data_IF_210617329054
#
_entry.id   IF_210617329054
#
_cell.length_a   1.000
_cell.length_b   1.000
_cell.length_c   1.000
_cell.angle_alpha   90.00
_cell.angle_beta   90.00
_cell.angle_gamma   90.00
#
_symmetry.space_group_name_H-M   'P 1'
#
loop_
_entity.id
_entity.type
_entity.pdbx_description
1 polymer ?
#
# COMPACT_ATOMS: atom_id res chain seq x y z
N UNK A 1 32.25 9.91 7.26
CA UNK A 1 32.71 11.02 6.71
C UNK A 1 32.02 10.56 5.70
N UNK A 2 30.53 11.83 5.49
CA UNK A 2 29.56 11.30 4.38
C UNK A 2 30.23 11.44 3.18
N UNK A 3 30.30 10.74 2.03
CA UNK A 3 30.84 10.53 0.44
C UNK A 3 30.94 11.88 0.03
N UNK A 4 32.03 12.05 -0.61
CA UNK A 4 32.16 12.86 -1.25
C UNK A 4 31.25 12.84 -2.65
N UNK A 5 30.46 14.08 -2.36
CA UNK A 5 29.26 14.20 -3.45
C UNK A 5 29.74 14.46 -4.70
N UNK A 6 29.04 13.43 -6.06
CA UNK A 6 29.33 13.53 -7.41
C UNK A 6 28.37 14.55 -8.09
N UNK A 7 29.08 15.18 -9.19
CA UNK A 7 28.44 15.94 -10.06
C UNK A 7 28.66 15.58 -11.42
N UNK A 8 27.93 14.99 -12.11
CA UNK A 8 27.55 14.94 -13.53
C UNK A 8 28.35 16.66 -14.35
N UNK A 9 28.70 16.68 -14.92
CA UNK A 9 28.29 17.45 -16.32
C UNK A 9 28.17 17.62 -17.47
N UNK A 10 27.29 18.49 -18.11
CA UNK A 10 26.89 17.83 -19.35
C UNK A 10 26.45 18.94 -20.10
N UNK A 11 27.27 18.95 -21.02
CA UNK A 11 27.50 20.20 -22.01
C UNK A 11 28.65 19.71 -23.16
N UNK A 12 27.76 20.37 -24.19
CA UNK A 12 28.83 20.29 -25.57
C UNK A 12 29.86 20.67 -25.74
N UNK A 13 30.44 21.88 -25.13
CA UNK A 13 31.63 22.75 -24.89
C UNK A 13 32.57 22.15 -24.03
N UNK A 14 33.61 21.46 -24.20
CA UNK A 14 34.56 20.94 -23.66
C UNK A 14 35.23 21.87 -22.93
N UNK A 15 35.55 23.10 -23.10
CA UNK A 15 36.31 24.40 -22.48
C UNK A 15 35.35 24.63 -21.28
N UNK A 16 33.65 24.66 -21.27
CA UNK A 16 32.89 24.64 -20.61
C UNK A 16 33.13 23.18 -19.25
N UNK A 17 32.92 22.21 -19.49
CA UNK A 17 33.03 21.04 -19.28
C UNK A 17 34.12 21.07 -17.74
N UNK A 18 35.29 21.48 -18.92
CA UNK A 18 36.70 21.97 -18.22
C UNK A 18 37.14 22.62 -17.31
N UNK A 19 36.16 23.98 -17.07
CA UNK A 19 35.92 24.75 -16.60
C UNK A 19 35.35 24.59 -15.37
N UNK A 20 34.18 23.82 -15.44
CA UNK A 20 33.08 23.66 -14.43
C UNK A 20 34.06 22.60 -13.47
N UNK A 21 34.52 21.76 -14.32
CA UNK A 21 35.26 20.45 -13.57
C UNK A 21 36.54 20.58 -12.27
N UNK A 22 37.08 22.09 -13.23
CA UNK A 22 38.17 22.94 -12.35
C UNK A 22 37.88 23.32 -10.99
N UNK A 23 36.45 24.48 -11.07
CA UNK A 23 35.95 24.69 -9.95
C UNK A 23 35.45 23.92 -8.90
N UNK A 24 34.74 22.45 -9.27
CA UNK A 24 34.06 21.60 -8.47
C UNK A 24 35.31 21.10 -7.70
N UNK A 25 36.45 20.68 -8.08
CA UNK A 25 37.27 19.46 -7.92
C UNK A 25 38.12 20.78 -7.01
N UNK A 26 38.01 21.69 -7.22
CA UNK A 26 39.05 22.21 -6.01
C UNK A 26 38.03 22.56 -4.73
N UNK A 27 36.64 22.58 -4.76
CA UNK A 27 35.59 22.65 -3.82
C UNK A 27 35.80 20.83 -3.50
N UNK A 28 36.15 20.23 -3.70
CA UNK A 28 36.42 18.73 -3.20
C UNK A 28 35.58 17.70 -3.57
N UNK A 29 34.90 17.95 -4.50
CA UNK A 29 33.73 17.36 -5.46
C UNK A 29 34.17 16.38 -6.23
N UNK A 30 33.87 14.98 -5.97
CA UNK A 30 33.62 14.14 -7.20
C UNK A 30 32.95 14.12 -8.85
N UNK A 31 33.85 14.93 -9.42
CA UNK A 31 33.09 15.39 -11.07
C UNK A 31 33.31 14.13 -12.10
N UNK A 32 32.14 13.76 -12.55
CA UNK A 32 32.01 13.48 -14.52
C UNK A 32 31.83 14.15 -15.17
N UNK A 33 31.98 14.18 -16.69
CA UNK A 33 31.43 15.03 -17.55
C UNK A 33 31.14 14.06 -19.04
N UNK A 34 29.73 14.82 -19.56
CA UNK A 34 29.51 14.04 -20.97
C UNK A 34 29.35 14.95 -22.10
N UNK A 35 29.62 14.42 -23.01
CA UNK A 35 29.42 15.74 -24.14
C UNK A 35 28.03 16.00 -24.28
N UNK A 36 27.29 14.96 -24.60
CA UNK A 36 25.28 15.32 -24.86
C UNK A 36 24.62 14.76 -23.89
N UNK A 37 23.59 14.55 -24.61
CA UNK A 37 22.22 14.15 -23.77
C UNK A 37 22.34 12.72 -23.57
N UNK A 38 22.45 11.99 -24.59
CA UNK A 38 22.86 10.67 -24.65
C UNK A 38 23.60 9.76 -23.89
N UNK A 39 24.88 10.37 -23.66
CA UNK A 39 26.05 10.05 -22.70
C UNK A 39 25.90 10.66 -21.50
N UNK A 40 25.26 11.77 -20.92
CA UNK A 40 24.52 12.16 -20.24
C UNK A 40 23.81 11.40 -19.41
N UNK A 41 22.37 10.63 -19.87
CA UNK A 41 21.65 9.66 -19.41
C UNK A 41 22.52 8.29 -19.32
N UNK A 42 23.11 7.68 -19.94
CA UNK A 42 24.31 6.56 -19.92
C UNK A 42 24.83 7.00 -18.01
N UNK A 43 25.43 7.82 -17.84
CA UNK A 43 25.82 8.23 -17.14
C UNK A 43 25.36 8.19 -15.74
N UNK A 44 24.17 9.16 -15.95
CA UNK A 44 23.16 9.37 -14.71
C UNK A 44 22.57 7.77 -14.10
N UNK A 45 22.36 6.95 -15.06
CA UNK A 45 22.20 5.42 -14.67
C UNK A 45 23.26 4.48 -14.04
N UNK A 46 24.66 4.91 -14.68
CA UNK A 46 25.40 3.75 -13.99
C UNK A 46 26.12 4.19 -12.57
N UNK A 47 26.43 5.95 -12.19
CA UNK A 47 26.69 6.48 -11.13
C UNK A 47 25.83 7.08 -10.39
N UNK A 48 24.38 7.11 -10.42
CA UNK A 48 23.79 8.32 -9.93
C UNK A 48 24.51 9.06 -9.45
N UNK A 49 24.51 10.04 -9.94
CA UNK A 49 24.81 11.83 -9.27
C UNK A 49 24.33 11.92 -8.33
N UNK A 50 24.98 12.93 -7.65
CA UNK A 50 24.19 13.70 -6.74
C UNK A 50 23.14 15.18 -7.00
N UNK A 51 24.08 15.67 -8.28
CA UNK A 51 23.37 16.90 -8.87
C UNK A 51 23.86 16.67 -10.24
N UNK A 52 23.43 17.23 -11.22
CA UNK A 52 23.40 17.20 -12.54
C UNK A 52 23.60 18.69 -13.00
N UNK A 53 24.78 19.23 -13.90
CA UNK A 53 25.13 20.48 -14.61
C UNK A 53 24.50 20.04 -15.67
N UNK A 54 23.36 20.74 -16.13
CA UNK A 54 22.83 20.46 -17.95
C UNK A 54 22.77 21.66 -18.70
N UNK A 55 23.56 21.35 -19.84
CA UNK A 55 23.15 22.70 -20.84
C UNK A 55 21.76 22.34 -21.35
N UNK A 56 21.21 23.45 -21.64
CA UNK A 56 19.59 23.22 -22.78
C UNK A 56 19.97 23.08 -24.28
N UNK A 57 21.11 23.35 -24.75
CA UNK A 57 21.40 23.25 -26.39
C UNK A 57 22.59 22.47 -26.05
N UNK A 58 21.98 21.40 -26.65
CA UNK A 58 23.38 20.10 -27.06
C UNK A 58 23.04 19.82 -28.46
N UNK A 59 23.64 18.71 -29.16
CA UNK A 59 23.22 18.05 -30.38
C UNK A 59 22.78 16.59 -29.80
N UNK A 60 21.86 16.32 -30.44
CA UNK A 60 20.73 14.98 -30.33
C UNK A 60 19.90 15.58 -29.50
N UNK A 61 19.52 14.80 -28.04
CA UNK A 61 18.97 14.87 -27.08
C UNK A 61 18.92 16.41 -26.49
N UNK A 62 18.21 17.01 -26.44
CA UNK A 62 17.93 17.61 -25.63
C UNK A 62 18.62 17.82 -24.24
N UNK A 63 18.90 19.35 -23.38
CA UNK A 63 18.93 19.24 -21.94
C UNK A 63 17.42 19.37 -21.72
N UNK A 64 16.27 19.37 -22.11
CA UNK A 64 14.82 19.83 -21.71
C UNK A 64 14.30 18.45 -21.58
N UNK A 65 14.66 17.64 -22.70
CA UNK A 65 14.25 15.94 -22.26
C UNK A 65 15.24 14.86 -21.77
N UNK A 66 16.38 15.74 -21.70
CA UNK A 66 16.92 14.98 -20.35
C UNK A 66 16.70 15.27 -18.97
N UNK A 67 16.22 16.62 -18.74
CA UNK A 67 15.44 16.83 -17.39
C UNK A 67 14.65 16.21 -16.80
N UNK A 68 13.66 15.56 -18.02
CA UNK A 68 12.50 14.52 -17.97
C UNK A 68 12.73 13.43 -17.58
N UNK A 69 13.81 12.78 -18.26
CA UNK A 69 14.35 11.01 -18.29
C UNK A 69 15.24 11.00 -17.26
N UNK A 70 16.30 12.49 -16.28
CA UNK A 70 16.58 12.29 -14.94
C UNK A 70 15.40 12.49 -14.47
N UNK A 71 14.54 13.37 -14.09
CA UNK A 71 13.32 12.82 -12.86
C UNK A 71 12.81 11.53 -12.97
N UNK A 72 12.62 10.86 -14.08
CA UNK A 72 11.85 9.31 -14.10
C UNK A 72 12.93 8.39 -13.69
N UNK A 73 14.36 8.56 -13.79
CA UNK A 73 15.22 7.87 -13.22
C UNK A 73 15.26 8.18 -11.81
N UNK A 74 15.58 8.91 -11.37
CA UNK A 74 15.63 9.06 -9.38
C UNK A 74 15.36 10.61 -9.01
N UNK A 75 14.37 10.74 -9.01
CA UNK A 75 13.72 12.30 -8.65
C UNK A 75 14.12 13.19 -7.34
N UNK A 76 15.51 12.54 -6.89
CA UNK A 76 16.57 13.04 -5.85
C UNK A 76 17.68 13.38 -6.45
N UNK A 77 17.87 13.70 -7.80
CA UNK A 77 18.98 14.10 -8.75
C UNK A 77 18.51 15.42 -8.84
N UNK A 78 19.36 16.53 -8.19
CA UNK A 78 19.44 17.52 -8.63
C UNK A 78 20.01 18.31 -9.73
N UNK A 79 19.01 18.57 -10.83
CA UNK A 79 19.17 19.02 -12.21
C UNK A 79 19.22 20.27 -11.84
N UNK A 80 20.42 21.15 -12.44
CA UNK A 80 20.89 22.70 -12.49
C UNK A 80 21.10 22.70 -13.58
N UNK A 81 20.29 24.08 -14.46
CA UNK A 81 20.69 24.40 -16.11
C UNK A 81 21.68 25.41 -16.18
N UNK A 82 22.74 25.17 -16.66
CA UNK A 82 23.75 25.51 -17.42
C UNK A 82 23.76 26.17 -18.72
N UNK A 83 23.11 27.61 -19.38
CA UNK A 83 22.76 28.09 -20.40
C UNK A 83 22.82 29.55 -21.04
N UNK A 84 23.77 29.51 -22.21
CA UNK A 84 24.02 30.83 -23.01
C UNK A 84 22.36 31.52 -23.56
N UNK A 85 21.40 30.56 -22.91
CA UNK A 85 20.15 31.16 -23.45
C UNK A 85 18.89 31.42 -22.59
N UNK A 86 19.35 32.35 -21.93
CA UNK A 86 18.52 32.36 -20.45
C UNK A 86 17.76 33.55 -20.91
N UNK A 87 16.47 33.04 -21.12
CA UNK A 87 15.02 33.50 -21.37
C UNK A 87 14.33 33.50 -20.24
N UNK A 88 13.39 34.02 -19.89
CA UNK A 88 12.40 33.56 -18.44
C UNK A 88 11.37 32.45 -19.11
N UNK A 89 11.68 32.51 -20.13
CA UNK A 89 10.04 31.19 -20.86
C UNK A 89 11.29 30.17 -20.23
N UNK A 90 12.36 30.36 -21.00
CA UNK A 90 13.35 29.02 -21.20
C UNK A 90 13.87 28.72 -19.32
N UNK A 91 13.93 29.73 -18.44
CA UNK A 91 13.89 29.21 -17.25
C UNK A 91 12.29 29.20 -16.29
N UNK A 92 11.34 29.20 -16.95
CA UNK A 92 10.07 28.53 -16.38
C UNK A 92 10.09 27.19 -17.20
N UNK A 93 10.45 27.17 -18.69
CA UNK A 93 9.99 25.64 -18.58
C UNK A 93 11.05 24.69 -18.33
N UNK A 94 12.17 25.13 -17.82
CA UNK A 94 13.25 24.14 -17.42
C UNK A 94 12.35 23.75 -15.79
N UNK A 95 12.01 24.72 -14.70
CA UNK A 95 11.37 24.27 -14.03
C UNK A 95 10.17 23.25 -13.41
N UNK A 96 9.31 23.53 -15.00
CA UNK A 96 8.32 22.69 -14.68
C UNK A 96 8.88 21.44 -15.47
N UNK A 97 10.20 21.12 -16.23
CA UNK A 97 10.57 20.14 -16.01
C UNK A 97 11.93 19.50 -14.67
N UNK A 98 11.46 19.32 -13.76
CA UNK A 98 12.09 19.12 -12.63
C UNK A 98 13.51 19.97 -12.76
N UNK A 99 13.85 20.97 -13.56
CA UNK A 99 15.30 21.88 -12.79
C UNK A 99 15.14 22.56 -11.61
N UNK A 100 16.26 22.37 -10.78
CA UNK A 100 15.79 22.63 -9.06
C UNK A 100 16.79 24.44 -9.06
N UNK A 101 17.36 24.72 -10.25
CA UNK A 101 18.05 26.15 -10.27
C UNK A 101 18.35 26.36 -11.68
N UNK A 102 18.89 27.63 -12.10
CA UNK A 102 19.25 27.93 -13.58
C UNK A 102 20.31 28.33 -13.60
N UNK A 103 21.33 28.08 -14.09
CA UNK A 103 22.95 29.20 -14.09
C UNK A 103 23.05 30.25 -15.63
N UNK A 104 22.97 31.32 -15.82
CA UNK A 104 23.09 32.00 -17.14
C UNK A 104 24.58 31.98 -17.62
N UNK A 105 24.81 31.62 -18.60
CA UNK A 105 26.35 31.41 -19.08
C UNK A 105 26.50 33.45 -19.69
N UNK A 106 27.29 33.92 -19.44
CA UNK A 106 28.76 33.68 -18.71
C UNK A 106 28.37 33.72 -17.19
N UNK A 107 28.89 32.94 -16.20
CA UNK A 107 28.75 32.76 -15.07
C UNK A 107 30.24 32.86 -14.42
N UNK A 108 30.53 33.50 -12.97
CA UNK A 108 31.80 33.46 -12.26
C UNK A 108 31.75 31.86 -11.54
N UNK A 109 32.86 31.86 -10.96
CA UNK A 109 33.34 30.35 -10.05
C UNK A 109 32.29 30.73 -9.18
N UNK A 110 32.46 31.52 -8.40
CA UNK A 110 31.33 32.02 -7.21
C UNK A 110 29.56 31.59 -7.88
N UNK A 111 29.07 32.11 -8.44
CA UNK A 111 27.73 31.74 -8.65
C UNK A 111 27.15 30.21 -8.69
N UNK A 112 28.76 29.44 -10.00
CA UNK A 112 28.58 27.57 -10.00
C UNK A 112 28.56 27.11 -8.77
N UNK A 113 29.49 27.85 -7.67
CA UNK A 113 29.69 26.88 -6.17
C UNK A 113 28.59 27.52 -5.12
N UNK A 114 27.53 28.33 -5.41
CA UNK A 114 26.60 28.89 -4.73
C UNK A 114 25.44 27.96 -5.18
N UNK A 115 25.55 27.91 -6.43
CA UNK A 115 23.87 26.83 -6.65
C UNK A 115 24.59 25.59 -6.92
N UNK A 116 26.15 25.19 -6.70
CA UNK A 116 26.02 23.76 -6.31
C UNK A 116 26.07 23.09 -5.04
N UNK A 117 26.21 24.43 -4.30
CA UNK A 117 26.16 24.07 -2.71
C UNK A 117 24.51 23.89 -2.44
N UNK A 118 23.78 25.03 -2.78
CA UNK A 118 22.38 24.85 -2.72
C UNK A 118 21.24 23.73 -3.14
N UNK A 119 21.86 23.01 -4.14
CA UNK A 119 21.61 21.71 -4.69
C UNK A 119 21.87 20.80 -4.19
N UNK A 120 23.21 20.17 -3.59
CA UNK A 120 23.14 19.29 -2.38
C UNK A 120 22.79 19.50 -1.08
N UNK A 121 22.46 20.50 -0.91
CA UNK A 121 21.70 20.99 0.52
C UNK A 121 20.77 20.33 0.27
N UNK A 122 19.64 20.72 -0.63
CA UNK A 122 18.70 20.33 -0.89
C UNK A 122 18.32 18.38 -1.01
N UNK A 123 19.37 18.04 -1.70
CA UNK A 123 19.19 16.61 -1.99
C UNK A 123 19.83 16.22 -0.63
N UNK A 124 20.73 16.75 -0.06
CA UNK A 124 20.78 16.04 1.41
C UNK A 124 19.86 16.03 2.31
N UNK A 125 18.76 17.22 2.35
CA UNK A 125 17.47 17.19 3.26
C UNK A 125 16.81 16.09 2.60
N UNK A 126 16.64 16.32 0.91
CA UNK A 126 15.40 15.35 0.69
C UNK A 126 15.76 13.59 0.91
N UNK A 127 16.84 13.17 1.09
CA UNK A 127 17.36 11.84 1.20
C UNK A 127 17.24 11.46 2.86
N UNK A 128 17.54 12.58 3.42
CA UNK A 128 17.34 12.49 5.26
C UNK A 128 16.07 12.67 5.26
N UNK A 129 15.40 13.49 4.70
CA UNK A 129 13.75 13.20 4.85
C UNK A 129 13.25 12.02 4.32
N UNK A 130 13.62 10.91 3.56
CA UNK A 130 13.16 9.88 2.69
C UNK A 130 13.73 8.30 4.14
N UNK A 131 15.02 8.90 4.13
CA UNK A 131 15.46 7.80 5.45
C UNK A 131 14.43 7.92 6.78
N UNK A 132 14.41 8.80 7.10
CA UNK A 132 13.68 9.32 8.34
C UNK A 132 12.12 9.17 8.25
N UNK A 133 11.64 9.11 7.13
CA UNK A 133 10.09 8.19 6.68
C UNK A 133 10.16 7.02 6.73
N UNK A 134 10.94 6.68 6.24
CA UNK A 134 11.57 4.69 6.02
C UNK A 134 11.53 4.33 7.44
N UNK A 135 12.60 4.62 8.19
CA UNK A 135 12.58 4.31 9.72
C UNK A 135 11.71 4.80 10.68
N UNK A 136 10.88 5.74 10.82
CA UNK A 136 9.52 5.92 11.07
C UNK A 136 8.69 4.66 11.06
N UNK A 137 8.10 4.31 9.70
CA UNK A 137 7.42 3.42 9.30
C UNK A 137 7.94 2.03 9.65
N UNK A 138 9.01 1.37 9.47
CA UNK A 138 9.96 0.22 10.40
C UNK A 138 9.83 0.20 11.81
N UNK A 139 10.14 1.18 12.11
CA UNK A 139 9.69 1.23 13.82
C UNK A 139 8.36 0.80 14.16
N UNK A 140 7.09 1.54 13.36
CA UNK A 140 5.96 1.82 13.22
C UNK A 140 5.69 0.28 13.56
N UNK A 141 5.56 -0.56 12.67
CA UNK A 141 5.60 -1.56 12.31
C UNK A 141 6.24 -2.79 13.14
N UNK A 142 7.45 -2.67 13.42
CA UNK A 142 8.32 -3.36 15.00
C UNK A 142 7.36 -3.57 15.85
N UNK A 143 6.92 -2.15 16.19
CA UNK A 143 6.53 -1.81 17.48
C UNK A 143 4.95 -2.85 17.33
N UNK A 144 3.73 -2.56 16.48
CA UNK A 144 2.70 -3.25 16.28
C UNK A 144 3.22 -4.81 16.48
N UNK A 145 4.32 -5.22 15.82
CA UNK A 145 4.57 -6.95 16.06
C UNK A 145 4.59 -6.89 17.29
N UNK A 146 5.39 -6.26 18.07
CA UNK A 146 6.02 -6.79 19.36
C UNK A 146 4.68 -6.59 20.16
N UNK A 147 4.11 -5.74 20.07
CA UNK A 147 2.70 -5.40 21.46
C UNK A 147 1.62 -6.66 20.98
N UNK A 148 1.83 -6.79 19.96
CA UNK A 148 0.39 -8.19 19.55
C UNK A 148 1.10 -9.16 19.79
N UNK A 149 2.26 -9.39 19.71
CA UNK A 149 2.96 -10.65 20.46
C UNK A 149 3.06 -10.75 21.96
N UNK A 150 3.48 -9.85 22.79
CA UNK A 150 3.15 -9.39 23.96
C UNK A 150 1.34 -9.56 24.39
N UNK A 151 0.83 -9.39 23.80
CA UNK A 151 -0.81 -9.06 23.98
C UNK A 151 -1.68 -10.10 23.96
N UNK A 152 -0.91 -11.27 22.63
CA UNK A 152 -1.59 -12.49 22.25
C UNK A 152 -1.18 -13.65 23.47
N UNK A 153 -0.29 -13.70 24.23
CA UNK A 153 0.67 -14.61 25.20
C UNK A 153 -0.43 -15.07 26.28
N UNK A 154 -0.34 -14.01 27.21
CA UNK A 154 -1.22 -13.80 27.97
C UNK A 154 -2.47 -13.63 27.52
N UNK A 155 -3.09 -13.62 26.45
CA UNK A 155 -4.46 -13.55 26.46
C UNK A 155 -4.87 -15.19 26.33
N UNK A 156 -3.66 -15.79 25.49
CA UNK A 156 -4.07 -16.82 25.50
C UNK A 156 -3.99 -17.86 26.31
N UNK A 157 -3.08 -17.65 27.50
CA UNK A 157 -2.73 -18.10 28.80
C UNK A 157 -4.45 -18.21 29.41
N UNK A 158 -5.25 -17.02 29.43
CA UNK A 158 -6.35 -16.79 30.77
C UNK A 158 -7.28 -17.15 29.59
N UNK A 159 -7.54 -17.63 28.46
CA UNK A 159 -8.30 -18.79 27.35
C UNK A 159 -8.49 -20.09 28.22
N UNK A 160 -6.82 -20.65 27.97
CA UNK A 160 -6.49 -21.86 28.29
C UNK A 160 -6.93 -22.19 29.77
N UNK A 161 -6.80 -21.26 30.88
CA UNK A 161 -7.99 -21.13 32.16
C UNK A 161 -8.49 -21.54 32.24
N UNK A 162 -9.44 -20.91 31.58
CA UNK A 162 -11.13 -21.11 31.21
C UNK A 162 -11.32 -21.95 30.72
N UNK A 163 -11.08 -22.74 29.68
CA UNK A 163 -11.52 -24.13 29.16
C UNK A 163 -10.73 -25.52 30.33
N UNK A 164 -9.54 -24.84 31.52
CA UNK A 164 -9.54 -26.29 31.85
C UNK A 164 -10.48 -26.39 33.16
N UNK A 165 -11.15 -24.87 33.69
CA UNK A 165 -12.44 -24.58 34.29
C UNK A 165 -13.54 -25.21 34.24
N UNK A 166 -13.87 -24.95 32.95
CA UNK A 166 -15.59 -25.40 32.01
C UNK A 166 -15.08 -27.20 32.10
N UNK A 167 -14.16 -27.71 31.55
CA UNK A 167 -13.41 -29.15 31.48
C UNK A 167 -13.86 -29.76 33.06
N UNK A 168 -14.21 -28.80 34.10
CA UNK A 168 -13.88 -29.25 35.29
C UNK A 168 -12.99 -30.07 35.93
N UNK A 169 -11.65 -29.56 35.53
CA UNK A 169 -10.42 -30.65 36.14
C UNK A 169 -10.53 -30.09 37.76
N UNK A 170 -10.94 -28.62 37.56
CA UNK A 170 -10.71 -27.88 39.09
C UNK A 170 -11.80 -28.18 39.82
N UNK A 171 -12.48 -28.81 39.42
CA UNK A 171 -14.08 -29.45 40.41
C UNK A 171 -15.12 -28.54 39.55
N UNK A 172 -16.54 -28.81 40.08
CA UNK A 172 -17.37 -28.44 39.67
C UNK A 172 -17.88 -27.36 39.73
N UNK A 173 -18.61 -26.58 38.64
CA UNK A 173 -18.93 -25.13 38.51
C UNK A 173 -20.14 -24.88 38.88
N UNK A 174 -20.76 -23.96 39.01
CA UNK A 174 -22.01 -23.70 39.22
C UNK A 174 -22.53 -22.65 37.98
N UNK A 175 -23.77 -23.32 37.46
CA UNK A 175 -24.02 -22.86 36.22
C UNK A 175 -24.42 -20.81 35.91
N UNK A 176 -24.39 -20.06 37.15
CA UNK A 176 -24.14 -18.96 36.96
C UNK A 176 -22.51 -18.58 36.57
N UNK A 177 -21.96 -19.67 37.38
CA UNK A 177 -19.97 -18.98 36.86
C UNK A 177 -19.54 -19.45 35.70
N UNK A 178 -20.28 -20.94 35.26
CA UNK A 178 -19.77 -21.03 33.77
C UNK A 178 -20.65 -20.15 32.81
N UNK A 179 -21.96 -19.78 32.72
CA UNK A 179 -22.10 -18.57 31.99
C UNK A 179 -20.79 -17.27 31.93
N UNK A 180 -20.71 -16.92 33.00
CA UNK A 180 -19.50 -15.82 33.32
C UNK A 180 -18.12 -15.93 32.78
N UNK A 181 -17.93 -17.45 32.62
CA UNK A 181 -16.27 -17.69 32.35
C UNK A 181 -16.60 -18.14 30.51
N UNK A 182 -17.91 -18.61 29.92
CA UNK A 182 -17.78 -18.56 29.06
C UNK A 182 -18.30 -17.30 27.85
N UNK A 183 -18.55 -16.21 29.05
CA UNK A 183 -18.80 -14.95 28.37
C UNK A 183 -17.15 -14.00 28.09
N UNK A 184 -16.63 -14.23 29.47
CA UNK A 184 -15.21 -14.06 29.56
C UNK A 184 -14.37 -14.15 28.64
N UNK A 185 -14.44 -15.67 28.22
CA UNK A 185 -13.93 -16.34 26.93
C UNK A 185 -14.48 -15.82 25.49
N UNK A 186 -15.42 -15.40 25.20
CA UNK A 186 -15.79 -14.67 24.21
C UNK A 186 -14.96 -13.30 24.37
N UNK A 187 -14.88 -12.69 25.05
CA UNK A 187 -14.31 -11.69 25.15
C UNK A 187 -13.17 -11.55 24.85
N UNK A 188 -12.23 -12.18 24.96
CA UNK A 188 -10.55 -12.75 24.55
C UNK A 188 -10.83 -13.15 23.81
N UNK A 189 -11.88 -14.30 22.89
CA UNK A 189 -11.25 -14.32 21.79
C UNK A 189 -11.63 -12.89 20.92
N UNK A 190 -12.34 -12.17 21.12
CA UNK A 190 -12.77 -10.74 20.25
C UNK A 190 -11.60 -9.96 20.58
N UNK A 191 -10.74 -10.12 21.50
CA UNK A 191 -9.27 -9.49 21.69
C UNK A 191 -7.94 -9.85 20.98
N UNK A 192 -8.07 -11.39 21.12
CA UNK A 192 -7.04 -11.89 19.74
C UNK A 192 -7.61 -11.78 18.33
N UNK A 193 -8.89 -11.17 17.79
CA UNK A 193 -9.24 -11.24 17.03
C UNK A 193 -8.48 -9.80 16.67
N UNK A 194 -9.48 -8.78 17.50
CA UNK A 194 -8.45 -7.31 17.04
C UNK A 194 -7.18 -7.11 17.29
N UNK A 195 -6.11 -7.94 17.99
CA UNK A 195 -4.71 -7.61 17.63
C UNK A 195 -4.22 -8.37 16.38
N UNK A 196 -4.60 -9.39 16.23
CA UNK A 196 -4.64 -10.12 14.74
C UNK A 196 -5.08 -8.89 13.66
N UNK A 197 -6.37 -8.55 13.57
CA UNK A 197 -7.01 -7.81 12.78
C UNK A 197 -5.84 -6.38 12.24
N UNK A 198 -5.27 -5.79 13.61
CA UNK A 198 -4.10 -4.53 13.91
C UNK A 198 -3.11 -5.57 12.89
N UNK A 199 -2.17 -6.48 13.72
CA UNK A 199 -1.42 -6.94 12.84
C UNK A 199 -1.24 -6.90 11.25
N UNK A 200 -2.25 -7.61 10.72
CA UNK A 200 -2.36 -7.81 9.18
C UNK A 200 -2.59 -6.83 8.54
N UNK A 201 -3.10 -5.70 9.52
CA UNK A 201 -3.52 -4.12 8.71
C UNK A 201 -2.17 -3.70 8.32
N UNK A 202 -1.49 -3.58 9.98
CA UNK A 202 0.00 -3.00 9.38
C UNK A 202 0.99 -3.89 8.49
N UNK A 203 1.00 -5.52 8.31
CA UNK A 203 1.69 -5.98 7.26
C UNK A 203 1.22 -5.58 5.79
N UNK A 204 -0.17 -5.39 5.70
CA UNK A 204 -0.80 -4.91 3.72
C UNK A 204 -0.02 -3.41 3.50
N UNK A 205 -0.16 -2.50 4.70
CA UNK A 205 0.62 -1.08 4.62
C UNK A 205 1.94 -1.34 4.40
N UNK A 206 3.11 -2.26 5.18
CA UNK A 206 3.95 -1.86 5.05
C UNK A 206 4.68 -2.83 3.66
N UNK A 207 3.51 -3.13 3.33
CA UNK A 207 3.61 -3.82 1.67
C UNK A 207 4.27 -4.81 1.70
N UNK A 208 4.21 -6.12 2.65
CA UNK A 208 5.17 -7.66 2.74
C UNK A 208 4.27 -8.28 1.91
N UNK A 209 2.74 -8.04 2.00
CA UNK A 209 1.89 -8.20 1.17
C UNK A 209 2.10 -8.47 -0.88
N UNK A 210 2.52 -8.08 -1.10
CA UNK A 210 3.01 -8.21 -2.46
C UNK A 210 4.58 -8.99 -3.06
N UNK A 211 5.34 -9.03 -1.78
CA UNK A 211 6.60 -10.16 -1.49
C UNK A 211 5.91 -11.68 -2.08
N UNK A 212 4.70 -11.74 -1.91
CA UNK A 212 4.63 -12.85 -2.23
C UNK A 212 3.58 -13.45 -3.09
N UNK A 213 3.46 -12.33 -4.43
CA UNK A 213 2.53 -12.64 -5.12
C UNK A 213 2.38 -13.87 -6.22
N UNK A 214 1.96 -15.02 -6.62
CA UNK A 214 1.61 -15.87 -7.43
C UNK A 214 0.64 -15.85 -8.18
N UNK A 215 0.67 -16.14 -9.51
CA UNK A 215 -0.71 -16.73 -10.10
C UNK A 215 -1.78 -17.52 -8.87
N UNK A 216 -2.79 -17.13 -8.91
CA UNK A 216 -4.08 -17.68 -7.85
C UNK A 216 -5.49 -17.90 -8.87
N UNK A 217 -6.08 -19.03 -8.55
CA UNK A 217 -7.43 -18.87 -8.84
C UNK A 217 -8.15 -18.49 -7.76
N UNK A 218 -9.15 -17.84 -7.75
CA UNK A 218 -10.33 -17.19 -7.02
C UNK A 218 -11.43 -18.61 -6.60
N UNK A 219 -11.79 -18.65 -7.86
CA UNK A 219 -12.90 -20.07 -7.47
C UNK A 219 -12.53 -21.16 -6.49
N UNK A 220 -11.25 -21.61 -6.48
CA UNK A 220 -10.80 -21.99 -5.20
C UNK A 220 -10.95 -21.94 -3.89
N UNK A 221 -10.42 -20.98 -4.00
CA UNK A 221 -10.36 -19.66 -2.85
C UNK A 221 -11.54 -19.59 -2.17
N UNK A 222 -12.50 -19.08 -3.09
CA UNK A 222 -14.18 -18.60 -2.40
C UNK A 222 -14.55 -19.88 -2.47
N UNK A 223 -14.99 -20.97 -2.88
CA UNK A 223 -15.16 -21.78 -2.29
C UNK A 223 -14.51 -22.88 -1.16
N UNK A 224 -13.67 -22.47 -0.92
CA UNK A 224 -12.80 -22.74 0.05
C UNK A 224 -13.42 -22.09 1.82
N UNK A 225 -13.57 -20.59 1.20
CA UNK A 225 -13.85 -19.97 2.42
C UNK A 225 -15.28 -20.37 2.22
N UNK A 226 -16.30 -20.21 1.77
CA UNK A 226 -17.75 -20.60 1.69
C UNK A 226 -18.00 -21.85 2.85
N UNK A 227 -16.95 -22.59 2.33
CA UNK A 227 -17.41 -24.34 3.45
C UNK A 227 -16.97 -23.97 4.75
N UNK A 228 -15.87 -23.15 4.62
CA UNK A 228 -15.56 -22.40 5.99
C UNK A 228 -16.37 -21.88 6.67
N UNK A 229 -16.88 -21.25 6.52
CA UNK A 229 -18.55 -20.52 6.85
C UNK A 229 -19.72 -20.75 7.06
N UNK A 230 -19.94 -21.98 6.43
CA UNK A 230 -21.00 -23.02 6.58
C UNK A 230 -21.59 -22.99 8.00
N UNK A 231 -20.94 -23.38 9.13
CA UNK A 231 -21.46 -23.55 10.15
C UNK A 231 -21.71 -22.37 10.76
N UNK A 232 -20.73 -21.47 10.48
CA UNK A 232 -21.19 -20.15 11.37
C UNK A 232 -22.54 -19.65 10.62
N UNK A 233 -23.09 -20.02 9.27
CA UNK A 233 -24.12 -19.56 8.35
C UNK A 233 -25.55 -20.25 9.08
N UNK A 234 -25.14 -21.45 8.96
CA UNK A 234 -26.18 -22.33 9.82
C UNK A 234 -26.66 -21.66 11.50
N UNK A 235 -25.45 -21.72 12.14
CA UNK A 235 -26.32 -21.12 13.26
C UNK A 235 -26.74 -19.46 13.56
N UNK A 236 -26.69 -18.51 12.86
CA UNK A 236 -26.92 -17.84 12.48
C UNK A 236 -28.56 -17.92 11.85
N UNK A 237 -28.90 -19.15 11.54
CA UNK A 237 -29.99 -19.63 10.07
C UNK A 237 -29.80 -18.69 9.00
N UNK A 238 -28.87 -18.43 8.01
CA UNK A 238 -28.61 -17.52 6.73
C UNK A 238 -28.34 -18.68 5.91
N UNK A 239 -28.60 -19.05 4.60
CA UNK A 239 -28.55 -19.67 3.85
C UNK A 239 -26.96 -18.72 3.30
N UNK A 240 -26.08 -19.82 3.01
CA UNK A 240 -25.14 -19.48 2.30
C UNK A 240 -24.43 -20.02 1.25
N UNK A 241 -24.68 -19.57 0.18
CA UNK A 241 -24.88 -20.16 -1.32
C UNK A 241 -23.98 -19.62 -2.58
N UNK A 242 -22.73 -20.42 -2.98
CA UNK A 242 -22.19 -20.31 -4.11
C UNK A 242 -22.64 -20.12 -5.52
N UNK A 243 -22.67 -19.34 -6.04
CA UNK A 243 -23.34 -19.56 -7.76
C UNK A 243 -22.00 -20.59 -8.33
N UNK A 244 -22.36 -21.44 -9.09
CA UNK A 244 -21.28 -22.09 -9.93
C UNK A 244 -20.79 -21.16 -11.08
N UNK A 245 -19.23 -21.16 -10.91
CA UNK A 245 -18.42 -20.39 -11.53
C UNK A 245 -18.38 -21.30 -12.74
N UNK A 246 -18.24 -20.38 -14.12
CA UNK A 246 -17.92 -20.61 -15.73
C UNK A 246 -16.66 -21.77 -15.31
N UNK A 247 -16.72 -22.88 -16.23
CA UNK A 247 -15.92 -23.52 -16.21
C UNK A 247 -14.30 -23.63 -16.44
N UNK A 248 -14.05 -22.34 -16.91
CA UNK A 248 -12.41 -21.88 -16.75
C UNK A 248 -12.54 -20.31 -16.31
N UNK A 249 -11.79 -20.00 -15.92
CA UNK A 249 -12.21 -18.83 -14.72
C UNK A 249 -10.47 -18.95 -14.97
N UNK A 250 -10.05 -17.32 -15.64
CA UNK A 250 -8.24 -16.90 -15.60
C UNK A 250 -8.02 -17.18 -13.93
N UNK A 251 -6.71 -16.94 -14.18
CA UNK A 251 -5.62 -16.63 -12.93
C UNK A 251 -5.53 -14.52 -12.42
N UNK A 252 -5.42 -14.50 -11.24
CA UNK A 252 -4.86 -13.53 -10.81
C UNK A 252 -3.56 -13.19 -9.81
N UNK A 253 -2.87 -12.42 -10.09
CA UNK A 253 -1.85 -12.37 -9.22
C UNK A 253 -1.98 -11.63 -8.17
N UNK A 254 -1.33 -12.63 -6.94
CA UNK A 254 -2.07 -12.52 -6.20
C UNK A 254 -1.46 -13.50 -4.85
N UNK A 255 -1.64 -13.15 -3.47
CA UNK A 255 -1.68 -13.92 -2.19
C UNK A 255 -2.79 -14.56 -1.93
N UNK A 256 -2.87 -15.63 -2.27
CA UNK A 256 -4.06 -16.92 -1.49
C UNK A 256 -4.20 -16.45 -0.57
N UNK A 257 -4.02 -16.24 0.53
CA UNK A 257 -3.81 -16.25 1.85
C UNK A 257 -5.08 -14.90 2.12
N UNK A 258 -4.34 -14.00 1.54
CA UNK A 258 -4.77 -12.89 2.03
C UNK A 258 -6.15 -12.37 1.10
N UNK A 259 -6.07 -12.49 0.29
CA UNK A 259 -7.21 -12.79 -0.54
C UNK A 259 -8.57 -13.42 -0.26
N UNK A 260 -8.36 -14.94 0.63
CA UNK A 260 -9.21 -15.41 1.56
C UNK A 260 -9.57 -14.80 2.66
N UNK A 261 -8.55 -14.39 3.43
CA UNK A 261 -9.24 -13.32 4.58
C UNK A 261 -10.18 -12.41 3.97
N UNK A 262 -9.59 -11.51 2.88
CA UNK A 262 -10.61 -10.42 2.54
C UNK A 262 -11.89 -11.04 2.31
N UNK A 263 -12.10 -12.30 1.56
CA UNK A 263 -13.38 -13.07 1.18
C UNK A 263 -14.29 -13.51 2.65
N UNK A 264 -13.65 -14.04 3.95
CA UNK A 264 -13.75 -14.36 4.38
C UNK A 264 -14.66 -12.73 5.62
N UNK A 265 -14.01 -11.79 5.71
CA UNK A 265 -14.36 -10.45 6.31
C UNK A 265 -15.84 -10.25 5.43
N UNK A 266 -15.47 -10.31 4.15
CA UNK A 266 -16.96 -9.82 3.64
C UNK A 266 -18.33 -10.82 3.36
N UNK A 267 -18.12 -12.17 3.46
CA UNK A 267 -19.06 -13.18 3.81
C UNK A 267 -19.42 -13.07 5.28
N UNK A 268 -18.31 -13.15 6.32
CA UNK A 268 -18.60 -13.08 7.79
C UNK A 268 -20.05 -11.81 8.12
N UNK A 269 -19.32 -10.73 7.69
CA UNK A 269 -20.07 -9.65 7.87
C UNK A 269 -21.82 -9.92 6.90
N UNK A 270 -21.39 -10.47 5.58
CA UNK A 270 -23.01 -10.34 5.28
C UNK A 270 -24.24 -10.98 6.34
N UNK A 271 -23.33 -12.66 7.04
CA UNK A 271 -23.56 -13.58 7.53
C UNK A 271 -24.32 -12.56 8.65
N UNK A 272 -23.58 -12.18 9.56
CA UNK A 272 -23.48 -11.67 10.97
C UNK A 272 -24.58 -10.43 10.77
N UNK A 273 -24.89 -9.82 10.19
CA UNK A 273 -25.89 -8.63 9.42
C UNK A 273 -26.59 -8.61 8.59
N UNK A 274 -26.91 -9.94 8.85
CA UNK A 274 -28.43 -10.74 8.27
C UNK A 274 -29.28 -11.06 9.26
N UNK A 275 -30.58 -11.12 8.57
CA UNK A 275 -31.91 -11.35 9.10
C UNK A 275 -32.03 -12.77 9.33
N UNK A 276 -32.81 -13.37 9.96
CA UNK A 276 -33.29 -14.84 10.44
C UNK A 276 -33.66 -15.55 8.96
N UNK A 277 -33.31 -16.79 8.43
CA UNK A 277 -34.26 -17.32 7.19
C UNK A 277 -33.27 -16.04 5.78
N UNK A 278 -32.40 -15.08 5.98
CA UNK A 278 -31.93 -14.20 5.00
C UNK A 278 -30.88 -15.21 4.05
N UNK A 279 -30.42 -15.04 3.20
CA UNK A 279 -29.06 -15.47 2.20
C UNK A 279 -28.14 -14.73 1.82
N UNK A 280 -26.75 -15.29 2.06
CA UNK A 280 -25.60 -15.01 1.49
C UNK A 280 -25.17 -15.59 0.22
N UNK A 281 -24.80 -14.50 -0.67
CA UNK A 281 -24.82 -15.44 -2.15
C UNK A 281 -23.15 -14.95 -2.27
N UNK A 282 -22.66 -16.01 -2.65
CA UNK A 282 -20.86 -15.73 -3.29
C UNK A 282 -20.77 -16.04 -4.63
N UNK A 283 -20.56 -15.00 -5.95
CA UNK A 283 -20.47 -15.28 -7.38
C UNK A 283 -18.86 -15.13 -7.90
N UNK A 284 -18.90 -15.51 -9.15
CA UNK A 284 -17.55 -15.22 -9.90
C UNK A 284 -18.32 -14.58 -11.13
N UNK A 285 -17.14 -13.77 -11.95
CA UNK A 285 -17.78 -13.47 -13.51
C UNK A 285 -16.70 -12.45 -13.64
N UNK A 286 -16.34 -13.04 -15.30
CA UNK A 286 -15.49 -12.23 -15.95
C UNK A 286 -16.03 -11.03 -16.58
N UNK A 287 -15.40 -9.78 -16.39
CA UNK A 287 -15.72 -8.80 -16.96
C UNK A 287 -14.63 -7.61 -17.94
N UNK A 288 -14.18 -7.50 -19.00
CA UNK A 288 -13.49 -7.15 -19.92
C UNK A 288 -12.19 -7.90 -19.11
N UNK A 289 -11.26 -6.92 -18.41
CA UNK A 289 -9.71 -7.62 -18.48
C UNK A 289 -9.85 -7.64 -16.67
N UNK A 290 -11.20 -7.72 -16.26
CA UNK A 290 -10.69 -8.00 -14.90
C UNK A 290 -11.80 -9.29 -14.44
N UNK A 291 -11.73 -10.01 -13.01
CA UNK A 291 -12.39 -10.94 -12.84
C UNK A 291 -13.26 -10.13 -11.28
N UNK A 292 -14.29 -9.84 -11.23
CA UNK A 292 -15.31 -9.64 -10.22
C UNK A 292 -16.08 -10.70 -9.40
N UNK A 293 -15.01 -10.71 -8.29
CA UNK A 293 -16.02 -11.22 -6.91
C UNK A 293 -16.55 -10.29 -6.57
N UNK A 294 -18.17 -11.11 -6.52
CA UNK A 294 -19.43 -10.41 -5.87
C UNK A 294 -20.30 -10.81 -4.49
N UNK A 295 -20.09 -10.29 -3.61
CA UNK A 295 -21.08 -11.14 -2.45
C UNK A 295 -21.75 -10.20 -1.73
N UNK A 296 -23.02 -10.71 -1.74
CA UNK A 296 -24.87 -9.84 -1.91
C UNK A 296 -25.09 -11.00 -0.68
N UNK A 297 -25.34 -10.37 0.19
CA UNK A 297 -26.56 -10.33 1.38
C UNK A 297 -27.99 -9.54 1.36
N UNK A 298 -28.93 -10.59 2.02
CA UNK A 298 -30.27 -9.93 2.02
C UNK A 298 -30.98 -9.51 3.49
N UNK A 299 -29.53 -9.09 4.31
CA UNK A 299 -29.47 -8.36 5.53
C UNK A 299 -29.90 -6.69 5.75
N UNK A 300 -29.59 -6.31 6.77
CA UNK A 300 -30.26 -5.00 7.47
C UNK A 300 -29.72 -3.94 6.37
N UNK A 301 -28.47 -4.68 5.77
CA UNK A 301 -28.37 -3.06 4.46
C UNK A 301 -27.71 -1.79 5.40
N UNK A 302 -27.41 -1.18 4.56
CA UNK A 302 -26.47 0.19 5.07
C UNK A 302 -27.32 1.68 4.45
N UNK A 303 -27.23 2.56 5.27
CA UNK A 303 -27.84 4.05 5.36
C UNK A 303 -26.82 4.53 4.09
N UNK A 304 -27.49 5.27 2.85
CA UNK A 304 -26.55 6.14 2.48
C UNK A 304 -25.47 7.10 3.07
N UNK A 305 -25.51 7.53 4.16
CA UNK A 305 -25.02 8.30 5.14
C UNK A 305 -24.03 7.35 5.45
N UNK A 306 -23.81 6.18 6.03
CA UNK A 306 -22.89 5.78 6.51
C UNK A 306 -21.98 4.78 5.44
N UNK A 307 -22.47 4.57 4.25
CA UNK A 307 -21.65 4.33 3.06
C UNK A 307 -20.14 4.75 2.59
N UNK A 308 -20.29 5.99 2.92
CA UNK A 308 -18.58 6.78 2.98
C UNK A 308 -17.67 6.54 4.12
N UNK A 309 -17.97 5.33 5.27
CA UNK A 309 -17.09 5.21 6.42
C UNK A 309 -17.16 4.33 6.49
N UNK A 310 -18.09 2.98 5.85
CA UNK A 310 -18.17 1.93 6.44
C UNK A 310 -16.55 1.16 6.07
N UNK A 311 -15.43 1.80 5.12
CA UNK A 311 -14.11 1.69 5.04
C UNK A 311 -13.29 1.82 6.27
N UNK A 312 -13.83 3.09 7.23
CA UNK A 312 -13.06 3.78 8.00
C UNK A 312 -12.54 2.64 9.21
N UNK A 313 -11.69 3.01 9.57
CA UNK A 313 -10.57 2.07 11.06
C UNK A 313 -11.83 1.93 11.96
N UNK A 314 -12.01 1.22 13.06
CA UNK A 314 -13.18 0.60 13.98
C UNK A 314 -14.14 1.25 13.65
N UNK A 315 -14.61 2.10 12.43
CA UNK A 315 -16.05 2.54 12.26
C UNK A 315 -17.12 1.46 12.21
N UNK A 316 -18.08 1.31 13.12
CA UNK A 316 -19.43 0.82 12.97
C UNK A 316 -20.97 1.17 13.36
N UNK A 317 -21.48 0.99 12.76
CA UNK A 317 -23.04 1.36 12.86
C UNK A 317 -23.68 1.01 13.89
N UNK A 318 -24.50 1.77 14.55
CA UNK A 318 -24.67 1.48 16.11
C UNK A 318 -26.37 2.01 15.84
N UNK A 319 -27.30 0.96 15.82
CA UNK A 319 -28.54 0.72 15.58
C UNK A 319 -29.07 -0.20 16.80
N UNK A 320 -30.38 -0.10 17.16
CA UNK A 320 -31.21 -1.19 17.60
C UNK A 320 -30.76 -3.09 16.78
N UNK A 321 -30.62 -2.73 15.94
CA UNK A 321 -30.30 -4.00 14.94
C UNK A 321 -29.26 -4.47 15.03
N UNK A 322 -27.84 -3.77 15.38
CA UNK A 322 -26.68 -4.19 15.26
C UNK A 322 -26.27 -3.89 17.03
N UNK A 323 -27.51 -3.64 17.83
CA UNK A 323 -27.00 -4.12 19.20
C UNK A 323 -26.52 -5.24 19.62
N UNK A 324 -25.14 -5.36 20.20
CA UNK A 324 -25.04 -6.88 20.10
C UNK A 324 -24.20 -8.08 19.69
N UNK A 325 -24.08 -7.34 18.37
CA UNK A 325 -23.08 -8.14 17.24
C UNK A 325 -21.85 -7.38 17.80
N UNK A 326 -20.53 -9.08 17.79
CA UNK A 326 -19.70 -8.48 17.93
C UNK A 326 -18.96 -8.05 16.99
N UNK A 327 -17.69 -7.34 16.77
CA UNK A 327 -17.00 -6.88 15.96
C UNK A 327 -15.83 -6.09 15.98
N UNK A 328 -14.53 -5.97 15.45
CA UNK A 328 -13.30 -5.23 15.45
C UNK A 328 -14.02 -3.68 15.16
N UNK A 329 -14.71 -4.05 13.68
CA UNK A 329 -15.00 -2.38 13.19
C UNK A 329 -13.67 -2.38 11.78
N UNK A 330 -12.37 -3.75 12.01
CA UNK A 330 -10.75 -3.68 10.55
C UNK A 330 -11.92 -4.54 9.83
N UNK A 331 -12.77 -5.37 9.66
CA UNK A 331 -12.91 -6.52 8.91
C UNK A 331 -13.04 -5.57 7.14
N UNK A 332 -13.99 -5.07 7.10
CA UNK A 332 -13.95 -3.97 6.02
C UNK A 332 -12.78 -3.43 5.54
N UNK A 333 -12.12 -2.39 6.03
CA UNK A 333 -10.61 -1.67 6.03
C UNK A 333 -9.93 -2.87 5.66
N UNK A 334 -9.86 -3.70 6.29
CA UNK A 334 -8.25 -4.66 6.02
C UNK A 334 -8.87 -5.38 4.29
N UNK A 335 -10.29 -5.94 4.39
CA UNK A 335 -10.58 -6.67 2.91
C UNK A 335 -10.47 -5.58 1.58
N UNK A 336 -10.41 -3.86 2.31
CA UNK A 336 -10.42 -3.23 0.72
C UNK A 336 -8.90 -2.81 0.99
N UNK A 337 -8.16 -2.97 1.92
CA UNK A 337 -6.41 -2.79 1.55
C UNK A 337 -5.58 -3.83 0.95
N UNK A 338 -6.45 -5.18 1.43
CA UNK A 338 -5.98 -6.38 0.55
C UNK A 338 -6.22 -6.02 -0.80
N UNK A 339 -7.58 -5.85 -1.32
CA UNK A 339 -7.95 -5.57 -2.89
C UNK A 339 -7.13 -4.81 -3.44
N UNK A 340 -7.10 -3.49 -2.81
CA UNK A 340 -6.04 -2.31 -3.28
C UNK A 340 -4.92 -2.84 -3.52
N UNK A 341 -4.00 -3.76 -2.55
CA UNK A 341 -2.37 -4.41 -2.69
C UNK A 341 -2.71 -5.30 -3.80
N UNK A 342 -3.59 -5.57 -4.00
CA UNK A 342 -4.43 -6.59 -5.41
C UNK A 342 -4.01 -5.85 -6.77
N UNK A 343 -3.78 -4.48 -6.68
CA UNK A 343 -4.37 -3.28 -7.96
C UNK A 343 -6.16 -3.72 -8.49
N UNK A 344 -6.48 -4.21 -7.24
CA UNK A 344 -7.66 -4.23 -7.60
C UNK A 344 -8.69 -3.31 -6.74
N UNK A 345 -10.01 -3.49 -6.97
CA UNK A 345 -11.17 -2.43 -6.65
C UNK A 345 -11.87 -3.05 -6.03
N UNK A 346 -13.00 -2.11 -4.97
CA UNK A 346 -14.08 -2.60 -3.77
C UNK A 346 -15.04 -1.39 -4.06
N UNK A 347 -16.43 -2.34 -4.66
CA UNK A 347 -17.51 -1.25 -4.97
C UNK A 347 -18.47 -1.88 -3.94
N UNK A 348 -19.42 -1.13 -3.10
CA UNK A 348 -20.60 -1.86 -2.43
C UNK A 348 -21.83 -0.38 -3.35
N UNK A 349 -22.89 -1.66 -3.00
CA UNK A 349 -24.38 -1.13 -3.09
C UNK A 349 -24.81 -1.73 -2.29
N UNK A 350 -25.70 -0.51 -1.43
CA UNK A 350 -26.91 -1.16 -0.40
C UNK A 350 -27.94 -0.18 -0.02
N UNK A 351 -28.98 -1.08 0.69
CA UNK A 351 -29.88 -0.17 0.47
C UNK A 351 -30.59 -0.94 2.06
N UNK A 352 -31.68 0.38 2.80
CA UNK A 352 -31.22 -0.19 4.61
C UNK A 352 -32.47 -1.16 4.26
N UNK A 353 -32.39 -1.91 4.78
CA UNK A 353 -33.73 -3.18 4.75
C UNK A 353 -33.86 -4.51 3.58
N UNK A 354 -32.95 -4.27 2.77
CA UNK A 354 -32.72 -4.84 1.59
C UNK A 354 -31.42 -5.46 1.37
N UNK A 355 -30.14 -5.49 2.19
CA UNK A 355 -28.94 -5.77 1.51
C UNK A 355 -28.17 -5.31 1.31
N UNK A 356 -26.92 -5.83 1.22
CA UNK A 356 -25.62 -5.63 0.85
C UNK A 356 -24.72 -6.21 -0.08
N UNK A 357 -24.77 -5.75 -1.35
CA UNK A 357 -23.46 -6.08 -2.19
C UNK A 357 -22.41 -5.92 -2.67
N UNK A 358 -21.18 -6.65 -2.38
CA UNK A 358 -20.19 -5.84 -2.70
C UNK A 358 -19.17 -6.49 -3.46
N UNK A 359 -19.04 -5.40 -5.02
CA UNK A 359 -18.21 -6.10 -5.67
C UNK A 359 -16.63 -5.68 -6.00
N UNK A 360 -15.94 -6.78 -5.94
CA UNK A 360 -14.29 -6.51 -5.82
C UNK A 360 -14.14 -7.17 -7.32
N UNK A 361 -13.05 -6.30 -8.04
CA UNK A 361 -12.84 -6.30 -9.17
C UNK A 361 -11.08 -6.59 -9.00
N UNK A 362 -10.80 -7.59 -9.84
CA UNK A 362 -9.26 -8.02 -9.61
C UNK A 362 -8.43 -8.23 -11.23
N UNK A 363 -7.64 -6.95 -11.08
CA UNK A 363 -6.93 -7.22 -12.73
C UNK A 363 -6.43 -9.21 -12.70
N UNK A 364 -6.86 -9.53 -14.26
CA UNK A 364 -6.10 -10.70 -14.67
C UNK A 364 -4.53 -10.91 -14.96
N UNK A 365 -4.42 -12.28 -14.19
CA UNK A 365 -2.81 -12.37 -14.38
C UNK A 365 -2.22 -12.30 -16.12
N UNK A 366 -1.08 -11.50 -15.86
CA UNK A 366 -0.40 -11.42 -17.54
C UNK A 366 -0.39 -12.86 -18.16
N UNK A 367 -1.17 -12.81 -18.91
CA UNK A 367 -0.26 -14.37 -19.79
C UNK A 367 1.11 -14.20 -20.02
N UNK A 368 2.28 -14.94 -19.53
CA UNK A 368 2.97 -14.98 -19.76
C UNK A 368 2.89 -15.46 -21.47
N UNK A 369 3.80 -15.19 -22.66
CA UNK A 369 3.84 -15.37 -23.77
C UNK A 369 5.46 -16.17 -23.87
#
# INVERSE_FOLDING_TARGET
>A
MPGQATILIIDDEQAMRDSCRQVLIKDGYRTETAEDGDSGLQKIRQIKPDLALVDLKMPGMSGMELLEKIGDIDPNIVSVVITGYATIESAVEAMKRNAYDFLPKPFTPDQLRIVTRRGLERRSLAVEAAKLQQEKEKMKENFITLVSHQLRSPLVSIRQYFEVILEGFVGDVASKQKEMIEEAGRRIDELLKLVNDWLNLSHIEAGKLVEKFEPVALTPILSQTVKLLQPAAELNKVSLQMQQPPESFPLVQGNGESLKQAFTNLISNGINYNRQGGTVTASTREENNHLVVEISDTGIGISQENLSFIFDEFFRVKTKETRGLTGSGLGLPIAKRIIEAHNGSIKVVSELGKGTTFSILLPKAKEEQ
#
